data_IF_093285409411
#
_entry.id   IF_093285409411
#
_cell.length_a   1.000
_cell.length_b   1.000
_cell.length_c   1.000
_cell.angle_alpha   90.00
_cell.angle_beta   90.00
_cell.angle_gamma   90.00
#
_symmetry.space_group_name_H-M   'P 1'
#
loop_
_entity.id
_entity.type
_entity.pdbx_description
1 polymer ?
#
# COMPACT_ATOMS: atom_id res chain seq x y z
N UNK A 1 -7.74 -33.00 3.08
CA UNK A 1 -7.07 -32.88 1.54
C UNK A 1 -8.11 -31.48 1.38
N UNK A 2 -9.34 -31.52 1.60
CA UNK A 2 -10.54 -30.36 0.58
C UNK A 2 -9.95 -29.06 1.36
N UNK A 3 -10.01 -28.89 2.42
CA UNK A 3 -9.35 -27.49 3.44
C UNK A 3 -7.67 -27.36 3.04
N UNK A 4 -7.18 -28.11 2.44
CA UNK A 4 -5.42 -27.69 2.02
C UNK A 4 -5.80 -27.18 0.93
N UNK A 5 -6.59 -27.60 -0.10
CA UNK A 5 -6.77 -26.89 -1.71
C UNK A 5 -7.43 -25.73 -1.42
N UNK A 6 -8.56 -25.48 -0.50
CA UNK A 6 -8.93 -24.40 -0.71
C UNK A 6 -8.21 -23.14 0.23
N UNK A 7 -6.80 -23.47 0.59
CA UNK A 7 -6.06 -22.28 1.14
C UNK A 7 -5.25 -22.16 -0.05
N UNK A 8 -4.98 -23.19 -0.65
CA UNK A 8 -3.70 -22.92 -1.78
C UNK A 8 -4.93 -22.05 -2.90
N UNK A 9 -6.06 -22.06 -3.08
CA UNK A 9 -6.94 -21.36 -4.10
C UNK A 9 -7.04 -19.82 -3.08
N UNK A 10 -7.34 -20.38 -2.24
CA UNK A 10 -7.26 -18.99 -1.20
C UNK A 10 -6.16 -17.86 -1.75
N UNK A 11 -4.97 -18.40 -1.42
CA UNK A 11 -3.52 -18.13 -1.65
C UNK A 11 -3.70 -17.52 -3.41
N UNK A 12 -4.05 -18.78 -4.53
CA UNK A 12 -3.63 -17.82 -5.34
C UNK A 12 -4.52 -16.47 -5.94
N UNK A 13 -6.09 -16.57 -5.30
CA UNK A 13 -6.90 -15.55 -5.63
C UNK A 13 -5.97 -14.24 -5.00
N UNK A 14 -6.15 -13.83 -3.87
CA UNK A 14 -5.47 -13.20 -2.79
C UNK A 14 -3.74 -12.40 -4.00
N UNK A 15 -3.19 -13.66 -4.39
CA UNK A 15 -1.84 -13.33 -5.22
C UNK A 15 -2.07 -12.51 -6.45
N UNK A 16 -3.56 -13.01 -7.28
CA UNK A 16 -4.07 -12.58 -8.53
C UNK A 16 -4.40 -10.86 -8.20
N UNK A 17 -4.97 -10.72 -7.27
CA UNK A 17 -5.05 -9.26 -6.83
C UNK A 17 -4.39 -8.53 -6.42
N UNK A 18 -3.32 -9.15 -5.68
CA UNK A 18 -1.87 -7.92 -5.57
C UNK A 18 -1.43 -7.79 -6.87
N UNK A 19 -1.43 -8.62 -8.05
CA UNK A 19 -0.82 -8.43 -8.98
C UNK A 19 -1.25 -7.56 -9.99
N UNK A 20 -3.01 -7.42 -9.67
CA UNK A 20 -4.20 -6.95 -10.35
C UNK A 20 -4.00 -5.05 -9.94
N UNK A 21 -3.86 -4.99 -8.46
CA UNK A 21 -3.57 -3.42 -7.95
C UNK A 21 -2.13 -3.04 -8.23
N UNK A 22 -1.22 -4.03 -8.27
CA UNK A 22 0.22 -3.46 -8.52
C UNK A 22 0.24 -2.87 -9.94
N UNK A 23 -0.06 -3.45 -10.41
CA UNK A 23 -0.46 -3.25 -12.03
C UNK A 23 -1.51 -2.13 -12.27
N UNK A 24 -2.50 -1.53 -11.48
CA UNK A 24 -2.76 -0.52 -11.91
C UNK A 24 -2.10 0.80 -11.66
N UNK A 25 -0.98 1.67 -11.40
CA UNK A 25 -0.49 2.65 -11.56
C UNK A 25 0.83 2.47 -9.57
N UNK A 26 1.28 3.73 -9.92
CA UNK A 26 1.89 3.97 -8.87
C UNK A 26 1.81 3.58 -7.32
N UNK A 27 2.68 3.15 -6.37
CA UNK A 27 2.18 2.99 -5.04
C UNK A 27 3.17 3.41 -4.22
N UNK A 28 2.44 4.27 -3.26
CA UNK A 28 2.88 5.09 -2.52
C UNK A 28 3.27 4.34 -0.79
N UNK A 29 3.97 3.28 -0.35
CA UNK A 29 3.82 2.92 1.31
C UNK A 29 4.15 4.29 1.97
N UNK A 30 3.87 4.34 2.94
CA UNK A 30 4.20 5.13 4.66
C UNK A 30 4.43 6.42 3.96
N UNK A 31 3.60 6.60 3.06
CA UNK A 31 3.21 8.00 2.74
C UNK A 31 2.06 8.39 3.22
N UNK A 32 1.51 9.66 3.45
CA UNK A 32 0.32 10.43 3.59
C UNK A 32 0.06 12.15 3.03
N UNK A 33 -1.16 12.65 2.48
CA UNK A 33 -1.07 14.06 2.32
C UNK A 33 -1.82 14.89 3.36
N UNK A 34 -0.70 15.84 3.41
CA UNK A 34 -0.90 16.85 4.52
C UNK A 34 -1.56 17.63 3.49
N UNK A 35 -2.62 18.95 4.28
CA UNK A 35 -3.15 20.14 3.61
C UNK A 35 -2.29 21.58 4.88
N UNK A 36 -1.80 22.35 4.38
CA UNK A 36 -1.29 23.18 5.15
C UNK A 36 -2.33 24.90 4.81
N UNK A 37 -2.79 25.44 6.02
CA UNK A 37 -3.27 26.77 5.17
C UNK A 37 -2.08 27.77 5.55
N UNK A 38 -2.11 28.37 4.43
CA UNK A 38 -1.09 29.78 4.19
C UNK A 38 -1.08 30.80 5.49
N UNK A 39 0.17 30.84 5.94
CA UNK A 39 0.02 31.40 7.12
C UNK A 39 0.77 32.62 7.07
N UNK A 40 0.82 33.45 8.32
CA UNK A 40 1.55 35.33 8.08
C UNK A 40 1.42 35.89 7.40
N UNK A 41 2.75 36.04 6.60
CA UNK A 41 2.77 36.51 5.56
C UNK A 41 2.93 36.04 3.80
N UNK A 42 2.21 34.77 3.66
CA UNK A 42 1.80 33.81 2.19
C UNK A 42 1.31 34.79 1.56
N UNK A 43 1.64 35.96 0.67
CA UNK A 43 0.73 36.77 -0.36
C UNK A 43 -0.10 35.86 -0.74
N UNK A 44 -0.60 34.49 -0.95
CA UNK A 44 -1.53 33.75 -1.67
C UNK A 44 -2.69 33.07 -0.75
N UNK A 45 -4.05 33.29 -1.06
CA UNK A 45 -4.69 32.47 0.22
C UNK A 45 -4.88 31.04 -0.48
N UNK A 46 -3.89 30.71 -1.39
CA UNK A 46 -3.87 28.98 -1.68
C UNK A 46 -3.58 28.52 -0.46
N UNK A 47 -4.27 26.76 -0.14
CA UNK A 47 -3.69 26.24 0.33
C UNK A 47 -2.68 25.29 -0.13
N UNK A 48 -1.47 24.78 0.65
CA UNK A 48 -0.24 23.95 0.23
C UNK A 48 -0.60 22.85 0.67
N UNK A 49 -0.33 21.86 -0.11
CA UNK A 49 -0.62 20.14 -0.66
C UNK A 49 1.08 19.79 -0.46
N UNK A 50 1.38 18.84 0.60
CA UNK A 50 2.51 18.23 0.80
C UNK A 50 2.36 17.17 0.78
N UNK A 51 2.73 15.70 0.42
CA UNK A 51 3.17 14.66 0.33
C UNK A 51 4.39 14.27 1.48
N UNK A 52 3.82 13.44 2.58
CA UNK A 52 4.94 13.46 3.61
C UNK A 52 5.34 11.99 3.09
N UNK A 53 5.96 11.26 3.67
CA UNK A 53 6.73 10.01 4.15
C UNK A 53 7.43 10.14 5.34
N UNK A 54 7.58 8.61 6.10
CA UNK A 54 7.76 8.22 7.32
C UNK A 54 9.87 8.38 7.02
N UNK A 55 9.82 7.64 5.75
CA UNK A 55 11.31 7.91 5.04
C UNK A 55 11.73 8.55 3.51
N UNK A 56 13.07 8.33 3.95
CA UNK A 56 13.57 9.92 2.76
C UNK A 56 13.41 8.85 1.58
N UNK A 57 12.17 9.60 0.82
CA UNK A 57 11.78 8.98 -0.40
C UNK A 57 11.61 10.05 -1.92
N UNK A 58 11.85 11.21 -1.48
CA UNK A 58 11.57 12.40 -2.49
C UNK A 58 13.34 13.28 -2.53
N UNK A 59 13.77 12.46 -3.50
CA UNK A 59 15.21 13.03 -3.59
C UNK A 59 16.31 13.23 -1.81
N UNK A 60 15.84 12.16 -1.42
CA UNK A 60 16.58 12.20 -0.07
C UNK A 60 15.51 13.05 0.95
N UNK A 61 14.03 13.56 0.71
CA UNK A 61 13.49 14.28 1.44
C UNK A 61 12.00 13.35 1.89
N UNK A 62 11.82 13.76 2.92
CA UNK A 62 10.65 12.88 3.69
C UNK A 62 9.58 13.52 3.41
N UNK A 63 9.46 15.11 2.13
CA UNK A 63 8.42 15.45 1.80
C UNK A 63 8.41 16.37 0.57
N UNK A 64 7.65 16.42 -0.18
CA UNK A 64 7.37 16.91 -1.40
C UNK A 64 6.18 17.59 -1.37
N UNK A 65 6.07 19.35 -1.98
CA UNK A 65 4.80 20.25 -2.36
C UNK A 65 4.56 19.73 -3.66
N UNK A 66 3.68 19.69 -3.58
CA UNK A 66 1.85 19.07 -4.58
C UNK A 66 1.10 19.80 -5.26
N UNK A 67 1.14 20.71 -5.95
CA UNK A 67 -0.05 21.43 -7.17
C UNK A 67 -1.51 20.23 -6.48
N UNK A 68 -2.55 21.53 -6.48
CA UNK A 68 -3.85 21.20 -6.46
C UNK A 68 -4.39 19.84 -7.39
N UNK A 69 -3.79 19.48 -8.52
CA UNK A 69 -3.67 19.15 -9.55
C UNK A 69 -3.16 17.98 -9.67
N UNK A 70 -2.10 17.50 -8.63
CA UNK A 70 -1.52 16.30 -8.63
C UNK A 70 -2.06 15.35 -7.73
N UNK A 71 -2.75 16.22 -6.17
CA UNK A 71 -3.51 15.58 -5.29
C UNK A 71 -4.18 14.14 -5.35
N UNK A 72 -4.78 14.04 -6.13
CA UNK A 72 -5.84 12.88 -6.43
C UNK A 72 -4.87 11.81 -7.03
N UNK A 73 -3.99 12.14 -7.70
CA UNK A 73 -2.80 11.13 -8.04
C UNK A 73 -2.07 10.63 -7.36
N UNK A 74 -2.11 11.07 -6.22
CA UNK A 74 -1.08 10.65 -4.92
C UNK A 74 -1.83 10.08 -4.06
N UNK A 75 -2.89 10.55 -3.46
CA UNK A 75 -4.35 9.95 -2.91
C UNK A 75 -4.26 8.14 -3.83
N UNK A 76 -4.55 8.11 -4.61
CA UNK A 76 -4.74 7.01 -5.36
C UNK A 76 -3.93 6.21 -4.99
N UNK A 77 -2.81 6.44 -5.27
CA UNK A 77 -1.54 6.07 -5.21
C UNK A 77 -1.03 5.35 -3.62
N UNK A 78 -1.47 5.98 -2.88
CA UNK A 78 -1.26 5.85 -1.20
C UNK A 78 -2.50 4.44 -0.85
N UNK A 79 -3.26 4.67 -1.77
CA UNK A 79 -4.54 3.98 -1.52
C UNK A 79 -4.22 2.85 -1.73
N UNK A 80 -3.86 2.15 -2.91
CA UNK A 80 -3.31 1.10 -3.52
C UNK A 80 -2.41 0.38 -2.82
N UNK A 81 -1.09 1.44 -1.89
CA UNK A 81 -0.12 1.40 -1.03
C UNK A 81 -0.90 0.07 0.52
N UNK A 82 -1.60 1.05 0.65
CA UNK A 82 -2.49 0.35 1.94
C UNK A 82 -3.39 -0.51 1.41
N UNK A 83 -4.09 -1.31 0.19
CA UNK A 83 -4.67 -2.24 0.05
C UNK A 83 -3.56 -3.28 -0.35
N UNK A 84 -2.22 -3.31 -0.80
CA UNK A 84 -1.40 -4.31 -1.28
C UNK A 84 -0.61 -4.25 0.06
N UNK A 85 -0.73 -3.68 1.35
CA UNK A 85 -0.13 -4.27 2.82
C UNK A 85 -1.45 -4.94 3.58
N UNK A 86 -2.51 -4.68 3.69
CA UNK A 86 -3.69 -5.42 3.75
C UNK A 86 -3.63 -6.78 2.76
N UNK A 87 -3.38 -6.97 1.81
CA UNK A 87 -3.28 -7.79 1.15
C UNK A 87 -2.14 -9.38 1.34
N UNK A 88 -0.56 -8.62 1.32
CA UNK A 88 0.50 -8.70 1.90
C UNK A 88 0.07 -9.58 2.99
N UNK A 89 -0.17 -9.10 3.88
CA UNK A 89 -0.47 -9.26 5.17
C UNK A 89 -1.78 -10.93 5.16
N UNK A 90 -2.89 -10.69 4.74
CA UNK A 90 -3.68 -11.97 4.23
C UNK A 90 -2.71 -13.07 3.44
N UNK A 91 -1.94 -12.83 2.70
CA UNK A 91 -1.28 -14.06 2.24
C UNK A 91 -0.31 -14.34 2.86
N UNK A 92 0.77 -13.51 3.58
CA UNK A 92 1.57 -14.23 4.37
C UNK A 92 0.30 -14.75 5.99
N UNK A 93 -0.70 -14.77 6.23
CA UNK A 93 -1.35 -15.55 7.32
C UNK A 93 -1.88 -16.72 6.47
N UNK A 94 -2.19 -16.72 5.49
CA UNK A 94 -2.51 -18.14 4.71
C UNK A 94 -1.33 -18.89 4.28
N UNK A 95 -0.22 -18.54 3.85
CA UNK A 95 1.36 -19.12 3.52
C UNK A 95 1.76 -19.62 4.90
N UNK A 96 1.52 -19.15 6.09
CA UNK A 96 1.67 -20.04 7.54
C UNK A 96 0.67 -20.78 7.77
N UNK A 97 -0.62 -20.88 7.38
CA UNK A 97 -1.29 -21.88 7.62
C UNK A 97 -1.06 -23.05 6.59
N UNK A 98 -0.58 -22.96 5.56
CA UNK A 98 0.10 -24.00 4.57
C UNK A 98 0.45 -24.77 5.34
N UNK A 99 2.03 -23.64 4.99
CA UNK A 99 3.23 -24.83 5.95
C UNK A 99 2.97 -25.38 7.33
N UNK A 100 1.99 -24.89 7.34
CA UNK A 100 1.75 -25.83 9.39
C UNK A 100 1.04 -27.16 8.68
N UNK A 101 0.21 -27.02 8.11
CA UNK A 101 -0.86 -28.35 7.36
C UNK A 101 0.80 -29.37 6.28
N UNK A 102 1.45 -28.71 5.55
CA UNK A 102 2.63 -29.36 4.86
C UNK A 102 3.56 -29.86 6.22
N UNK A 103 4.16 -29.49 7.00
CA UNK A 103 4.84 -30.32 8.17
C UNK A 103 4.40 -31.12 8.66
N UNK A 104 2.27 -30.99 8.81
CA UNK A 104 2.27 -32.15 9.55
C UNK A 104 1.70 -33.26 8.67
N UNK A 105 1.37 -33.29 7.34
CA UNK A 105 1.40 -34.17 6.21
C UNK A 105 2.85 -34.76 6.19
N UNK A 106 3.74 -34.39 6.23
CA UNK A 106 5.45 -35.03 6.35
C UNK A 106 5.47 -35.45 7.32
N UNK A 107 5.40 -34.48 8.62
CA UNK A 107 5.12 -35.83 9.35
C UNK A 107 4.71 -37.55 9.96
N UNK A 108 3.83 -36.91 8.83
CA UNK A 108 2.80 -38.49 9.08
C UNK A 108 3.43 -39.56 8.03
#
# INVERSE_FOLDING_TARGET
MKAYLELLENLKTLEAERVKISGEGDVLFDCWIAQSKPGGTARTNTAHWQLRSRKAQFNGRKSKYLKASEVGQYEAAIARAEQLKKLNWQIEAVQKRISKVEAVLAAV
#
